data_IF_150904283816
#
_entry.id   IF_150904283816
#
_cell.length_a   1.000
_cell.length_b   1.000
_cell.length_c   1.000
_cell.angle_alpha   90.00
_cell.angle_beta   90.00
_cell.angle_gamma   90.00
#
_symmetry.space_group_name_H-M   'P 1'
#
loop_
_entity.id
_entity.type
_entity.pdbx_description
1 polymer ?
#
# COMPACT_ATOMS: atom_id res chain seq x y z
N UNK A 1 -8.37 -18.05 31.53
CA UNK A 1 -8.43 -16.98 32.11
C UNK A 1 -7.73 -15.94 30.45
N UNK A 2 -8.99 -15.76 30.13
CA UNK A 2 -8.65 -15.09 28.17
C UNK A 2 -8.27 -13.48 29.07
N UNK A 3 -6.55 -13.21 28.90
CA UNK A 3 -6.50 -12.46 28.82
C UNK A 3 -6.80 -11.14 27.93
N UNK A 4 -7.78 -10.37 28.40
CA UNK A 4 -8.02 -9.23 27.37
C UNK A 4 -7.09 -8.21 26.78
N UNK A 5 -6.35 -8.54 25.99
CA UNK A 5 -5.45 -7.46 25.18
C UNK A 5 -6.94 -6.53 24.69
N UNK A 6 -6.68 -5.27 25.35
CA UNK A 6 -7.60 -4.51 25.32
C UNK A 6 -7.11 -3.32 24.22
N UNK A 7 -7.97 -3.49 22.91
CA UNK A 7 -8.16 -2.48 22.06
C UNK A 7 -7.39 -1.28 21.60
N UNK A 8 -6.13 -1.44 21.40
CA UNK A 8 -5.36 -0.28 20.64
C UNK A 8 -6.38 0.49 19.49
N UNK A 9 -6.94 1.22 19.57
CA UNK A 9 -7.26 1.99 18.73
C UNK A 9 -6.65 3.37 17.92
N UNK A 10 -6.50 2.94 16.29
CA UNK A 10 -6.20 4.31 15.80
C UNK A 10 -7.59 5.01 15.66
N UNK A 11 -7.56 6.40 16.41
CA UNK A 11 -9.41 6.97 15.74
C UNK A 11 -10.20 5.74 16.71
N UNK A 12 -10.76 5.93 15.56
CA UNK A 12 -12.07 5.16 15.92
C UNK A 12 -11.94 3.71 15.10
N UNK A 13 -10.74 3.43 14.92
CA UNK A 13 -10.63 1.44 13.83
C UNK A 13 -9.85 1.33 14.82
N UNK A 14 -9.93 -0.10 15.14
CA UNK A 14 -8.56 -0.86 15.59
C UNK A 14 -7.62 -1.49 14.97
N UNK A 15 -6.40 -1.57 16.04
CA UNK A 15 -5.31 -1.51 14.89
C UNK A 15 -5.42 -2.82 14.10
N UNK A 16 -5.71 -3.66 14.76
CA UNK A 16 -5.79 -5.03 13.92
C UNK A 16 -6.70 -5.04 12.96
N UNK A 17 -7.17 -3.62 12.76
CA UNK A 17 -8.03 -3.92 10.91
C UNK A 17 -7.42 -3.14 10.21
N UNK A 18 -6.53 -2.10 10.96
CA UNK A 18 -5.64 -1.12 10.00
C UNK A 18 -4.10 -2.64 9.64
N UNK A 19 -4.18 -3.22 10.28
CA UNK A 19 -3.05 -4.24 9.73
C UNK A 19 -3.31 -4.93 8.77
N UNK A 20 -4.69 -5.76 8.89
CA UNK A 20 -5.52 -6.24 7.60
C UNK A 20 -5.57 -5.52 6.34
N UNK A 21 -5.84 -3.73 6.68
CA UNK A 21 -6.01 -2.98 5.56
C UNK A 21 -4.44 -2.39 4.95
N UNK A 22 -3.20 -2.70 5.28
CA UNK A 22 -1.89 -2.63 5.25
C UNK A 22 -1.09 -3.80 4.61
N UNK A 23 -1.88 -4.91 4.86
CA UNK A 23 -1.87 -6.26 4.35
C UNK A 23 -2.17 -6.60 3.01
N UNK A 24 -3.71 -6.04 2.80
CA UNK A 24 -4.27 -5.53 1.11
C UNK A 24 -3.70 -4.88 0.51
N UNK A 25 -3.37 -3.58 0.94
CA UNK A 25 -1.80 -2.23 0.59
C UNK A 25 -0.80 -3.50 0.18
N UNK A 26 -0.67 -3.70 0.80
CA UNK A 26 0.87 -4.71 0.42
C UNK A 26 1.00 -5.13 -0.82
N UNK A 27 2.39 -5.21 -1.78
CA UNK A 27 2.48 -5.48 -2.42
C UNK A 27 3.54 -7.12 -2.47
N UNK A 28 3.31 -7.14 -1.06
CA UNK A 28 3.40 -8.99 -0.36
C UNK A 28 2.67 -10.00 -0.85
N UNK A 29 1.18 -9.43 -0.71
CA UNK A 29 0.31 -10.32 -0.96
C UNK A 29 0.12 -11.12 -2.71
N UNK A 30 0.31 -9.85 -3.49
CA UNK A 30 0.46 -10.45 -4.66
C UNK A 30 1.48 -11.02 -4.97
N UNK A 31 2.57 -11.13 -4.73
CA UNK A 31 3.83 -12.19 -4.27
C UNK A 31 3.44 -13.66 -3.58
N UNK A 32 2.77 -13.69 -2.68
CA UNK A 32 2.51 -14.62 -2.06
C UNK A 32 1.95 -15.27 -2.54
N UNK A 33 1.15 -15.82 -3.72
CA UNK A 33 1.12 -16.84 -4.65
C UNK A 33 1.48 -17.79 -4.34
N UNK A 34 2.87 -17.75 -4.45
CA UNK A 34 3.86 -18.47 -3.94
C UNK A 34 4.67 -19.30 -2.96
N UNK A 35 3.84 -18.65 -1.75
CA UNK A 35 4.17 -18.91 -0.58
C UNK A 35 3.07 -19.56 0.74
N UNK A 36 1.97 -20.10 -0.69
CA UNK A 36 1.22 -21.02 0.32
C UNK A 36 -0.16 -20.39 0.67
N UNK A 37 -1.64 -21.32 0.41
CA UNK A 37 -3.17 -20.40 1.53
C UNK A 37 -2.54 -20.86 3.23
N UNK A 38 -1.85 -19.01 3.39
CA UNK A 38 -2.38 -18.84 4.64
C UNK A 38 -3.30 -18.03 4.91
N UNK A 39 -3.83 -18.26 5.86
CA UNK A 39 -5.70 -18.04 5.99
C UNK A 39 -5.23 -16.73 6.91
N UNK A 40 -4.76 -15.40 6.49
CA UNK A 40 -4.71 -14.14 6.91
C UNK A 40 -5.28 -13.50 7.41
N UNK A 41 -6.83 -13.75 7.54
CA UNK A 41 -7.77 -13.23 7.55
C UNK A 41 -8.86 -13.39 8.87
N UNK A 42 -8.25 -14.63 9.62
CA UNK A 42 -9.13 -15.18 10.37
C UNK A 42 -8.85 -14.82 11.86
N UNK A 43 -7.49 -14.46 12.18
CA UNK A 43 -7.15 -13.98 12.86
C UNK A 43 -5.87 -12.59 12.86
N UNK A 44 -6.12 -11.57 12.55
CA UNK A 44 -5.74 -10.50 12.32
C UNK A 44 -4.41 -9.88 13.24
N UNK A 45 -4.77 -10.14 14.32
CA UNK A 45 -4.08 -10.02 15.56
C UNK A 45 -2.40 -10.80 15.61
N UNK A 46 -2.69 -11.64 14.85
CA UNK A 46 -1.32 -12.80 14.67
C UNK A 46 -0.62 -11.92 13.08
N UNK A 47 -1.34 -11.24 12.35
CA UNK A 47 -0.21 -10.69 11.48
C UNK A 47 1.09 -10.22 11.32
N UNK A 48 1.39 -9.59 13.31
CA UNK A 48 2.69 -9.08 12.76
C UNK A 48 4.00 -10.29 13.20
N UNK A 49 3.16 -11.53 13.60
CA UNK A 49 3.80 -12.93 13.70
C UNK A 49 4.08 -13.53 12.38
N UNK A 50 3.42 -13.66 11.93
CA UNK A 50 3.26 -14.25 10.19
C UNK A 50 4.04 -13.20 9.18
N UNK A 51 3.66 -11.80 9.25
CA UNK A 51 4.70 -11.03 8.84
C UNK A 51 6.14 -11.17 9.30
N UNK A 52 6.61 -11.32 10.62
CA UNK A 52 7.88 -11.48 10.84
C UNK A 52 8.34 -12.88 10.50
N UNK A 53 7.95 -13.73 10.49
CA UNK A 53 7.95 -15.06 10.08
C UNK A 53 8.38 -15.16 8.68
N UNK A 54 7.33 -14.41 8.07
CA UNK A 54 7.98 -14.70 6.35
C UNK A 54 8.86 -13.62 5.95
N UNK A 55 9.43 -12.50 6.87
CA UNK A 55 10.98 -11.63 6.54
C UNK A 55 12.07 -12.35 7.10
N UNK A 56 11.77 -13.40 7.99
CA UNK A 56 12.91 -14.04 8.70
C UNK A 56 13.15 -15.14 7.52
N UNK A 57 12.30 -16.15 7.13
CA UNK A 57 12.21 -17.22 6.07
C UNK A 57 12.93 -16.41 4.91
N UNK A 58 12.17 -15.21 4.05
CA UNK A 58 13.16 -14.52 3.25
C UNK A 58 14.85 -14.28 3.15
N UNK A 59 14.93 -13.59 4.86
CA UNK A 59 15.61 -13.08 4.86
C UNK A 59 17.18 -14.37 4.80
N UNK A 60 16.96 -14.83 5.55
CA UNK A 60 17.63 -16.23 6.09
C UNK A 60 18.22 -17.15 4.60
N UNK A 61 17.00 -17.50 3.71
CA UNK A 61 17.69 -17.82 2.64
C UNK A 61 18.42 -16.72 1.82
N UNK A 62 17.95 -15.23 1.41
CA UNK A 62 18.69 -14.74 1.22
C UNK A 62 20.14 -14.15 1.52
N UNK A 63 20.38 -14.64 2.71
CA UNK A 63 21.72 -14.63 3.78
C UNK A 63 22.52 -15.91 3.30
N UNK A 64 21.74 -17.07 2.80
CA UNK A 64 22.43 -18.31 2.70
C UNK A 64 22.91 -18.56 1.47
N UNK A 65 21.79 -17.88 0.55
CA UNK A 65 21.98 -17.37 -1.12
C UNK A 65 23.15 -16.34 -1.67
N UNK A 66 23.61 -15.68 -0.34
CA UNK A 66 24.37 -14.35 -1.36
C UNK A 66 23.48 -13.07 -1.11
N UNK A 67 23.53 -12.08 -0.05
CA UNK A 67 23.03 -10.65 -0.57
C UNK A 67 23.45 -9.68 -1.25
N UNK A 68 22.31 -9.47 -1.98
CA UNK A 68 23.01 -8.26 -3.45
C UNK A 68 23.42 -7.40 -3.28
N UNK A 69 24.47 -7.14 -3.77
CA UNK A 69 25.64 -6.04 -3.54
C UNK A 69 25.26 -5.21 -4.45
N UNK A 70 25.41 -3.93 -4.23
CA UNK A 70 25.12 -2.26 -5.06
C UNK A 70 26.96 -1.86 -5.03
N UNK A 71 26.87 -0.98 -6.04
CA UNK A 71 28.20 -0.04 -5.78
C UNK A 71 28.02 1.38 -5.23
N UNK A 72 29.16 1.88 -3.95
CA UNK A 72 28.75 2.90 -3.59
C UNK A 72 30.24 3.62 -3.98
N UNK A 73 29.48 5.33 -4.38
CA UNK A 73 31.23 5.72 -5.17
C UNK A 73 31.68 6.22 -3.52
N UNK A 74 32.81 5.90 -3.64
CA UNK A 74 33.95 6.05 -2.40
C UNK A 74 34.74 7.33 -2.81
N UNK A 75 35.06 7.93 -1.99
CA UNK A 75 36.35 9.47 -2.27
C UNK A 75 37.46 9.01 -1.33
N UNK A 76 38.44 8.83 -1.49
CA UNK A 76 39.65 8.67 -0.93
C UNK A 76 41.29 9.52 -1.15
N UNK A 77 41.57 9.76 -0.38
CA UNK A 77 43.27 10.48 -0.54
C UNK A 77 43.87 8.35 -0.77
N UNK A 78 44.27 7.98 -1.77
CA UNK A 78 45.37 6.68 -1.89
C UNK A 78 46.65 7.20 -2.32
N UNK A 79 47.77 6.26 -1.91
CA UNK A 79 49.22 6.36 -1.89
C UNK A 79 49.03 5.96 -3.82
N UNK A 80 47.86 5.21 -4.38
CA UNK A 80 47.75 4.65 -5.76
C UNK A 80 47.08 5.12 -6.40
N UNK A 81 46.42 5.05 -7.85
CA UNK A 81 45.47 5.50 -8.32
C UNK A 81 44.63 4.51 -8.49
N UNK A 82 43.61 5.04 -8.34
CA UNK A 82 41.95 3.97 -7.79
C UNK A 82 40.87 4.43 -8.85
N UNK A 83 40.51 4.02 -9.94
CA UNK A 83 39.03 5.11 -10.66
C UNK A 83 39.62 6.41 -11.31
N UNK A 84 38.64 7.44 -10.82
CA UNK A 84 38.87 8.70 -11.38
C UNK A 84 39.97 9.73 -10.31
N UNK A 85 40.43 10.12 -10.78
CA UNK A 85 41.33 11.32 -10.14
C UNK A 85 40.82 12.90 -9.88
N UNK A 86 40.34 12.87 -8.96
CA UNK A 86 39.66 13.99 -8.44
C UNK A 86 41.01 15.24 -8.29
N UNK A 87 41.53 15.72 -9.99
CA UNK A 87 42.53 16.87 -10.28
C UNK A 87 42.40 17.88 -9.12
N UNK A 88 41.09 18.78 -8.82
CA UNK A 88 41.22 19.43 -8.31
C UNK A 88 41.15 19.64 -6.67
N UNK A 89 40.93 18.60 -6.01
CA UNK A 89 41.46 18.34 -5.17
C UNK A 89 42.97 17.77 -4.65
N UNK A 90 43.33 17.07 -5.63
CA UNK A 90 44.80 16.61 -5.26
C UNK A 90 45.64 18.44 -5.13
N UNK A 91 45.26 19.04 -6.42
CA UNK A 91 45.89 20.02 -6.57
C UNK A 91 45.99 21.44 -5.32
N UNK A 92 44.78 21.19 -5.32
CA UNK A 92 44.25 22.27 -3.78
C UNK A 92 45.70 22.01 -2.17
N UNK A 93 45.10 20.55 -2.06
CA UNK A 93 45.71 20.15 -0.85
C UNK A 93 47.42 19.70 -0.66
N UNK A 94 47.57 19.93 -2.11
CA UNK A 94 49.52 19.80 -2.51
C UNK A 94 49.11 18.03 -2.07
N UNK A 95 48.11 17.14 -2.56
CA UNK A 95 48.19 15.69 -2.25
C UNK A 95 49.39 14.77 -2.46
N UNK A 96 49.96 15.07 -3.81
CA UNK A 96 51.37 14.96 -4.59
C UNK A 96 52.07 15.15 -3.67
N UNK A 97 52.67 16.26 -3.49
CA UNK A 97 53.66 15.83 -2.19
C UNK A 97 53.92 15.36 -1.32
N UNK A 98 53.12 14.75 -1.06
CA UNK A 98 52.92 14.02 0.44
C UNK A 98 52.60 12.21 -0.63
N UNK A 99 52.89 11.95 -1.51
CA UNK A 99 52.58 10.78 -1.91
C UNK A 99 51.18 10.12 -2.33
N UNK A 100 50.13 11.09 -1.88
CA UNK A 100 48.35 10.73 -2.53
C UNK A 100 48.19 11.62 -3.75
N UNK A 101 46.91 10.84 -3.65
CA UNK A 101 46.03 11.75 -4.85
C UNK A 101 45.01 10.92 -4.31
N UNK A 102 43.96 12.41 -4.41
CA UNK A 102 42.02 12.06 -4.42
C UNK A 102 41.91 10.92 -5.55
N UNK A 103 41.11 10.35 -5.49
CA UNK A 103 40.68 9.14 -5.76
C UNK A 103 39.03 9.25 -5.69
N UNK A 104 38.03 8.85 -6.89
CA UNK A 104 36.40 8.37 -6.39
C UNK A 104 36.79 6.98 -7.37
N UNK A 105 36.02 6.08 -7.04
CA UNK A 105 35.69 4.85 -7.49
C UNK A 105 34.66 4.41 -6.77
N UNK A 106 34.24 3.38 -7.60
CA UNK A 106 32.94 2.62 -7.21
C UNK A 106 33.95 1.50 -6.52
N UNK A 107 33.12 0.75 -5.46
CA UNK A 107 33.28 0.08 -4.64
C UNK A 107 31.85 -1.20 -3.72
N UNK A 108 32.25 -2.32 -4.34
CA UNK A 108 31.30 -3.00 -4.18
C UNK A 108 30.99 -3.54 -2.94
N UNK A 109 29.55 -2.79 -2.31
CA UNK A 109 29.51 -2.76 -0.68
C UNK A 109 28.38 -4.02 -0.84
N UNK A 110 27.98 -4.47 0.23
CA UNK A 110 26.02 -5.21 0.41
C UNK A 110 25.92 -4.22 1.45
N UNK A 111 26.28 -2.78 1.72
CA UNK A 111 25.78 -1.82 2.62
C UNK A 111 24.77 -1.23 1.45
N UNK A 112 23.59 -1.58 1.03
CA UNK A 112 22.47 -1.43 0.05
C UNK A 112 21.74 -0.13 0.97
N UNK A 113 20.89 0.44 0.18
CA UNK A 113 20.03 1.22 0.82
C UNK A 113 18.60 -0.08 1.10
N UNK A 114 18.44 -0.99 0.43
CA UNK A 114 17.78 -2.45 0.67
C UNK A 114 18.17 -2.93 1.65
N UNK A 115 19.30 -3.28 1.86
CA UNK A 115 20.01 -4.48 2.40
C UNK A 115 19.29 -3.65 4.10
N UNK A 116 19.55 -2.07 4.20
CA UNK A 116 20.21 -1.11 5.66
C UNK A 116 18.68 -1.25 6.08
N UNK A 117 17.86 -1.30 4.82
CA UNK A 117 15.98 -1.04 5.15
C UNK A 117 15.18 -2.27 5.85
N UNK A 118 15.70 -3.76 5.11
CA UNK A 118 15.69 -4.36 5.85
C UNK A 118 16.13 -5.02 7.45
N UNK A 119 17.52 -4.52 7.24
CA UNK A 119 17.85 -4.75 9.05
C UNK A 119 16.95 -3.86 9.52
N UNK A 120 16.30 -2.82 9.37
CA UNK A 120 15.29 -1.40 10.22
C UNK A 120 14.51 -2.59 10.36
N UNK A 121 14.07 -3.29 9.33
CA UNK A 121 11.90 -3.84 9.26
C UNK A 121 12.51 -5.03 10.38
N UNK A 122 13.86 -5.79 10.63
CA UNK A 122 13.50 -6.97 11.30
C UNK A 122 13.90 -6.45 12.77
N UNK A 123 14.14 -5.57 12.70
CA UNK A 123 14.73 -4.65 14.30
C UNK A 123 13.25 -4.24 14.81
N UNK A 124 12.71 -3.43 13.76
CA UNK A 124 11.32 -2.56 14.15
C UNK A 124 9.89 -4.28 14.67
N UNK A 125 9.59 -4.73 13.65
CA UNK A 125 9.21 -6.00 13.88
C UNK A 125 9.22 -6.96 14.66
N UNK A 126 10.44 -7.01 15.39
CA UNK A 126 11.03 -7.85 16.05
C UNK A 126 10.42 -7.09 18.05
N UNK A 127 9.77 -6.11 17.20
CA UNK A 127 9.47 -5.60 18.89
C UNK A 127 7.81 -6.03 18.78
N UNK A 128 7.69 -5.70 17.79
CA UNK A 128 5.69 -6.21 17.67
C UNK A 128 5.21 -7.02 17.76
N UNK A 129 5.55 -8.22 17.37
CA UNK A 129 5.74 -9.38 17.74
C UNK A 129 5.51 -10.32 19.29
N UNK A 130 4.63 -11.08 19.42
CA UNK A 130 4.12 -11.69 20.76
C UNK A 130 4.73 -13.11 20.90
N UNK A 131 5.48 -13.68 19.41
CA UNK A 131 5.98 -15.01 19.67
C UNK A 131 7.39 -14.45 19.87
N UNK A 132 8.17 -14.66 20.73
CA UNK A 132 9.54 -14.50 21.46
C UNK A 132 10.53 -15.51 20.67
N UNK A 133 10.17 -16.59 20.43
CA UNK A 133 11.24 -17.41 19.15
C UNK A 133 11.32 -16.32 17.72
N UNK A 134 10.39 -15.57 17.44
CA UNK A 134 10.36 -15.35 16.01
C UNK A 134 11.22 -14.33 16.68
N UNK A 135 11.09 -13.22 17.68
CA UNK A 135 11.80 -11.75 17.99
C UNK A 135 13.03 -12.54 18.38
N UNK A 136 13.58 -13.45 18.68
CA UNK A 136 15.03 -14.06 18.84
C UNK A 136 15.56 -13.94 17.63
N UNK A 137 14.54 -14.73 16.82
CA UNK A 137 15.00 -14.73 15.19
C UNK A 137 15.32 -13.83 14.48
N UNK A 138 14.73 -12.50 14.76
CA UNK A 138 14.62 -11.15 13.89
C UNK A 138 15.87 -10.82 14.48
N UNK A 139 16.19 -11.00 16.03
CA UNK A 139 17.61 -10.34 16.22
C UNK A 139 18.98 -10.97 15.90
N UNK A 140 18.67 -12.40 15.39
CA UNK A 140 19.94 -13.29 15.05
C UNK A 140 20.19 -12.67 13.89
N UNK A 141 19.41 -12.53 12.89
CA UNK A 141 19.34 -12.24 11.90
C UNK A 141 19.64 -10.81 11.49
N UNK A 142 19.19 -9.62 12.18
CA UNK A 142 20.03 -8.61 12.45
C UNK A 142 21.37 -8.23 13.15
N UNK A 143 21.81 -9.16 13.40
CA UNK A 143 23.15 -9.06 13.87
C UNK A 143 23.70 -9.98 12.75
N UNK A 144 23.19 -10.67 12.21
CA UNK A 144 24.19 -11.40 10.93
C UNK A 144 23.97 -10.52 10.07
N UNK A 145 22.99 -9.54 9.58
CA UNK A 145 23.71 -8.31 9.23
C UNK A 145 24.53 -7.35 9.21
N UNK A 146 24.24 -6.79 10.39
CA UNK A 146 25.05 -6.38 11.22
C UNK A 146 26.97 -6.97 10.82
N UNK A 147 27.30 -8.03 11.28
CA UNK A 147 28.59 -8.43 11.17
C UNK A 147 29.20 -8.62 9.98
N UNK A 148 28.03 -8.86 8.66
CA UNK A 148 28.48 -9.08 7.50
C UNK A 148 28.67 -7.36 6.56
N UNK A 149 28.48 -6.60 7.32
CA UNK A 149 28.68 -4.82 7.31
C UNK A 149 27.46 -4.29 6.64
N UNK A 150 26.42 -4.56 6.67
CA UNK A 150 24.97 -3.41 7.00
C UNK A 150 25.08 -2.56 7.81
N UNK A 151 25.64 -1.49 8.03
CA UNK A 151 25.55 -0.44 9.04
C UNK A 151 25.22 0.70 8.73
N UNK A 152 24.63 1.28 7.47
CA UNK A 152 24.14 2.48 7.19
C UNK A 152 22.48 2.78 7.68
N UNK A 153 22.63 4.36 7.86
CA UNK A 153 21.33 4.62 8.09
C UNK A 153 20.12 4.12 7.86
N UNK A 154 19.00 3.49 8.11
CA UNK A 154 18.04 3.14 7.50
C UNK A 154 16.97 3.87 6.40
N UNK A 155 16.70 3.92 5.12
CA UNK A 155 16.44 4.81 4.52
C UNK A 155 15.39 4.88 4.64
N UNK A 156 14.68 6.51 4.11
CA UNK A 156 13.07 7.24 4.23
C UNK A 156 12.25 5.53 3.32
N UNK A 157 10.95 5.87 3.68
CA UNK A 157 10.00 4.98 2.59
C UNK A 157 10.43 5.40 0.78
N UNK A 158 10.05 6.77 1.07
CA UNK A 158 10.55 7.26 -0.55
C UNK A 158 11.63 7.33 -1.14
N UNK A 159 13.01 6.84 -0.40
CA UNK A 159 13.64 6.05 -1.08
C UNK A 159 13.59 4.99 -1.43
N UNK A 160 13.41 3.87 -1.20
CA UNK A 160 12.92 2.45 -1.08
C UNK A 160 12.07 2.37 -2.18
N UNK A 161 10.86 3.26 -2.16
CA UNK A 161 10.26 3.66 -3.12
C UNK A 161 10.28 3.99 -4.67
N UNK A 162 11.65 4.73 -4.41
CA UNK A 162 12.30 5.23 -5.97
C UNK A 162 13.76 3.92 -6.29
N UNK A 163 13.61 2.61 -5.85
CA UNK A 163 14.70 2.02 -5.66
C UNK A 163 14.15 0.78 -7.04
N UNK A 164 14.88 0.91 -8.25
CA UNK A 164 14.25 0.02 -9.37
C UNK A 164 14.80 -1.31 -9.25
N UNK A 165 13.94 -2.13 -9.76
CA UNK A 165 14.43 -3.47 -9.69
C UNK A 165 15.05 -4.36 -11.10
N UNK A 166 15.90 -4.81 -10.67
CA UNK A 166 16.47 -5.49 -12.30
C UNK A 166 15.59 -6.52 -12.27
N UNK A 167 15.83 -7.53 -13.76
CA UNK A 167 15.46 -8.74 -13.99
C UNK A 167 15.94 -9.74 -12.91
N UNK A 168 17.27 -9.35 -12.65
CA UNK A 168 17.69 -10.77 -11.55
C UNK A 168 17.25 -10.32 -9.88
N UNK A 169 16.43 -9.44 -9.73
CA UNK A 169 16.50 -8.55 -8.19
C UNK A 169 15.07 -9.11 -8.15
N UNK A 170 14.37 -10.46 -8.75
CA UNK A 170 13.21 -11.09 -7.72
C UNK A 170 12.55 -11.55 -6.72
N UNK A 171 13.98 -12.04 -6.02
CA UNK A 171 13.55 -11.96 -4.75
C UNK A 171 13.93 -11.14 -3.95
N UNK A 172 14.73 -9.97 -4.42
CA UNK A 172 15.08 -8.95 -3.86
C UNK A 172 13.52 -8.27 -3.63
N UNK A 173 13.14 -8.19 -4.31
CA UNK A 173 11.40 -7.47 -4.43
C UNK A 173 10.45 -7.98 -3.56
N UNK A 174 10.45 -9.86 -3.11
CA UNK A 174 9.78 -10.12 -2.42
C UNK A 174 10.34 -9.66 -0.94
N UNK A 175 11.63 -10.17 -0.51
CA UNK A 175 12.31 -9.34 0.40
C UNK A 175 12.17 -8.05 1.26
N UNK A 176 12.13 -6.76 0.37
CA UNK A 176 11.91 -5.62 0.18
C UNK A 176 10.15 -5.31 0.49
N UNK A 177 9.25 -6.18 -0.23
CA UNK A 177 7.97 -6.09 -0.03
C UNK A 177 7.61 -6.17 1.42
N UNK A 178 8.12 -7.51 1.79
CA UNK A 178 7.83 -7.83 3.21
C UNK A 178 8.62 -7.21 4.31
N UNK A 179 9.57 -6.45 3.90
CA UNK A 179 9.84 -5.58 4.78
C UNK A 179 9.27 -4.54 5.01
N UNK A 180 8.63 -3.98 3.88
CA UNK A 180 7.89 -2.33 3.68
C UNK A 180 6.68 -2.86 4.65
N UNK A 181 6.09 -4.12 4.76
CA UNK A 181 4.83 -4.33 5.28
C UNK A 181 5.14 -4.26 6.81
N UNK A 182 6.26 -5.00 7.30
CA UNK A 182 6.61 -5.11 8.70
C UNK A 182 7.11 -3.43 9.37
N UNK A 183 7.48 -2.89 8.29
CA UNK A 183 7.52 -1.35 9.09
C UNK A 183 6.20 -0.63 9.12
N UNK A 184 5.68 -0.84 7.89
CA UNK A 184 4.34 -0.40 8.32
C UNK A 184 3.05 -0.87 9.42
N UNK A 185 3.42 -2.00 9.08
CA UNK A 185 2.46 -2.32 10.67
C UNK A 185 3.17 -2.19 12.56
N UNK A 186 4.21 -1.63 12.20
CA UNK A 186 4.81 -0.67 13.68
C UNK A 186 4.31 0.79 13.34
N UNK A 187 3.88 1.24 12.60
CA UNK A 187 3.18 2.72 12.41
C UNK A 187 2.22 3.01 13.35
N UNK A 188 0.96 2.13 13.53
CA UNK A 188 0.00 2.46 14.32
C UNK A 188 0.38 2.17 16.45
N UNK A 189 1.10 1.67 16.16
CA UNK A 189 1.31 1.15 17.82
C UNK A 189 2.78 2.39 18.45
N UNK A 190 3.67 3.08 17.24
CA UNK A 190 4.31 4.21 17.34
C UNK A 190 3.23 5.88 17.48
N UNK A 191 2.40 5.87 17.15
CA UNK A 191 1.65 6.81 17.45
C UNK A 191 0.22 6.68 18.54
N UNK A 192 0.53 5.71 19.07
CA UNK A 192 0.39 5.14 20.35
C UNK A 192 0.61 5.38 21.55
N UNK A 193 2.12 5.74 21.40
CA UNK A 193 2.67 6.68 22.26
C UNK A 193 2.95 7.97 22.76
N UNK A 194 1.75 8.57 21.98
CA UNK A 194 1.80 10.12 21.55
C UNK A 194 0.73 10.66 21.47
N UNK A 195 -0.83 10.62 22.79
CA UNK A 195 -1.47 11.80 23.09
C UNK A 195 -2.64 11.24 21.78
N UNK A 196 -3.77 10.77 22.33
CA UNK A 196 -5.08 10.33 22.19
C UNK A 196 -5.49 11.44 20.28
N UNK A 197 -4.87 10.58 19.72
CA UNK A 197 -5.29 11.62 18.30
C UNK A 197 -6.68 11.94 17.60
N UNK A 198 -6.69 13.65 17.54
CA UNK A 198 -7.63 14.08 16.68
C UNK A 198 -6.70 13.33 15.10
N UNK A 199 -6.68 12.50 14.44
CA UNK A 199 -6.56 12.44 13.39
C UNK A 199 -5.96 14.18 12.38
N UNK A 200 -4.32 14.45 12.78
CA UNK A 200 -4.27 15.64 11.88
C UNK A 200 -4.50 15.42 10.54
N UNK A 201 -4.60 16.32 9.78
CA UNK A 201 -4.62 16.29 8.25
C UNK A 201 -3.77 15.29 7.52
N UNK A 202 -2.51 15.34 8.16
CA UNK A 202 -1.84 14.43 7.38
C UNK A 202 -1.83 13.00 7.36
N UNK A 203 -2.52 12.61 8.55
CA UNK A 203 -2.78 11.30 9.00
C UNK A 203 -3.93 10.98 8.48
N UNK A 204 -4.92 11.80 7.97
CA UNK A 204 -6.27 11.57 7.34
C UNK A 204 -5.85 11.12 6.24
N UNK A 205 -4.77 11.67 5.25
CA UNK A 205 -4.39 11.76 4.01
C UNK A 205 -3.78 10.44 3.80
N UNK A 206 -3.03 10.08 4.77
CA UNK A 206 -2.53 8.84 4.81
C UNK A 206 -3.57 7.46 5.27
N UNK A 207 -4.43 7.58 6.13
CA UNK A 207 -5.52 6.39 5.74
C UNK A 207 -6.44 6.66 5.10
N UNK A 208 -6.88 7.44 4.42
CA UNK A 208 -7.57 7.59 3.37
C UNK A 208 -6.71 6.31 1.89
N UNK A 209 -5.63 6.60 2.04
CA UNK A 209 -4.99 5.90 0.74
C UNK A 209 -4.28 4.50 0.97
N UNK A 210 -4.64 4.82 2.33
CA UNK A 210 -4.54 3.07 2.97
C UNK A 210 -5.61 2.59 2.60
N UNK A 211 -6.53 2.83 2.96
CA UNK A 211 -7.90 2.40 2.66
C UNK A 211 -8.44 2.10 1.50
N UNK A 212 -8.06 2.90 0.22
CA UNK A 212 -7.99 3.12 -1.46
C UNK A 212 -7.22 2.26 -1.95
N UNK A 213 -6.40 1.88 -1.69
CA UNK A 213 -5.11 0.93 -1.84
C UNK A 213 -5.81 -0.33 -1.41
N UNK A 214 -5.91 -1.00 -0.26
CA UNK A 214 -6.55 -1.82 0.21
C UNK A 214 -7.57 -2.67 -0.18
N UNK A 215 -8.76 -1.74 -0.56
CA UNK A 215 -10.25 -2.12 -1.00
C UNK A 215 -9.78 -3.15 -2.48
N UNK A 216 -8.89 -1.75 -3.28
CA UNK A 216 -7.90 -2.52 -4.76
C UNK A 216 -7.29 -3.80 -4.60
N UNK A 217 -6.74 -3.81 -3.06
CA UNK A 217 -6.14 -4.96 -3.20
C UNK A 217 -6.50 -6.13 -2.77
N UNK A 218 -7.75 -6.17 -1.93
CA UNK A 218 -8.81 -6.73 -1.51
C UNK A 218 -9.54 -8.01 -2.25
N UNK A 219 -10.06 -6.86 -3.59
CA UNK A 219 -10.93 -7.47 -4.37
C UNK A 219 -9.64 -7.83 -5.96
N UNK A 220 -8.47 -7.65 -5.77
CA UNK A 220 -7.15 -8.15 -6.14
C UNK A 220 -7.22 -9.68 -5.90
N UNK A 221 -6.83 -9.73 -4.26
CA UNK A 221 -6.40 -11.09 -4.02
C UNK A 221 -7.87 -12.06 -4.01
N UNK A 222 -9.18 -11.55 -3.47
CA UNK A 222 -10.00 -12.01 -3.15
C UNK A 222 -11.35 -12.93 -4.13
N UNK A 223 -10.97 -11.65 -5.50
CA UNK A 223 -12.31 -12.16 -6.74
C UNK A 223 -11.73 -13.21 -7.12
N UNK A 224 -12.23 -14.23 -7.87
CA UNK A 224 -12.18 -14.96 -8.81
C UNK A 224 -11.28 -14.55 -9.98
N UNK A 225 -10.76 -15.36 -10.98
CA UNK A 225 -9.63 -15.19 -12.06
C UNK A 225 -10.71 -14.31 -13.57
N UNK A 226 -11.91 -14.26 -13.09
CA UNK A 226 -13.09 -14.40 -14.45
C UNK A 226 -13.50 -12.52 -13.89
N UNK A 227 -12.91 -11.48 -12.55
CA UNK A 227 -12.92 -10.48 -12.24
C UNK A 227 -11.60 -9.89 -12.58
N UNK A 228 -11.39 -8.84 -13.42
CA UNK A 228 -10.03 -7.99 -13.20
C UNK A 228 -10.62 -6.75 -12.61
N UNK A 229 -9.35 -6.45 -11.85
CA UNK A 229 -9.45 -5.35 -11.05
C UNK A 229 -8.28 -4.70 -11.41
N UNK A 230 -8.84 -3.49 -11.33
CA UNK A 230 -7.77 -2.17 -12.11
C UNK A 230 -7.98 -0.89 -11.25
N UNK A 231 -6.93 -0.88 -10.41
CA UNK A 231 -6.97 0.30 -9.74
C UNK A 231 -6.13 1.78 -10.36
N UNK A 232 -6.70 2.75 -10.13
CA UNK A 232 -5.88 3.96 -10.44
C UNK A 232 -6.05 4.17 -12.35
N UNK A 233 -6.89 3.59 -12.37
CA UNK A 233 -7.38 3.80 -14.08
C UNK A 233 -7.94 5.19 -14.45
N UNK A 234 -6.96 5.25 -15.58
CA UNK A 234 -6.79 6.56 -16.13
C UNK A 234 -8.30 6.59 -17.21
N UNK A 235 -9.28 7.57 -17.00
CA UNK A 235 -10.30 8.25 -17.90
C UNK A 235 -10.00 9.28 -18.66
N UNK A 236 -10.10 9.66 -20.03
CA UNK A 236 -10.32 10.53 -21.12
C UNK A 236 -11.67 11.10 -20.75
N UNK A 237 -11.85 12.39 -21.04
CA UNK A 237 -13.02 13.18 -21.74
C UNK A 237 -12.96 12.58 -23.32
N UNK A 238 -14.43 12.73 -23.89
CA UNK A 238 -14.62 12.74 -25.13
C UNK A 238 -14.86 14.17 -25.78
N UNK A 239 -13.64 14.48 -26.32
CA UNK A 239 -13.55 15.81 -26.43
C UNK A 239 -13.97 16.01 -28.18
N UNK A 240 -15.24 16.79 -28.42
CA UNK A 240 -15.19 16.52 -30.12
C UNK A 240 -14.66 18.56 -30.40
N UNK A 241 -15.08 19.59 -29.91
CA UNK A 241 -15.06 20.83 -30.03
C UNK A 241 -13.48 21.35 -29.74
N UNK A 242 -12.21 21.49 -29.42
CA UNK A 242 -11.55 21.66 -28.81
C UNK A 242 -10.87 23.07 -28.50
N UNK A 243 -10.86 23.92 -28.01
CA UNK A 243 -10.37 25.83 -27.95
C UNK A 243 -8.91 25.05 -28.16
N UNK A 244 -7.53 25.76 -28.63
CA UNK A 244 -6.29 26.03 -28.79
C UNK A 244 -6.07 25.18 -27.67
N UNK A 245 -6.33 25.86 -26.55
CA UNK A 245 -5.91 25.38 -25.06
C UNK A 245 -6.26 24.29 -24.24
N UNK A 246 -7.54 23.70 -24.26
CA UNK A 246 -8.25 22.92 -23.14
C UNK A 246 -7.46 22.04 -23.24
N UNK A 247 -6.93 21.23 -23.67
CA UNK A 247 -6.33 19.76 -23.64
C UNK A 247 -5.12 19.89 -22.80
N UNK A 248 -4.72 21.21 -22.58
CA UNK A 248 -3.65 20.84 -21.57
C UNK A 248 -4.01 21.80 -20.10
N UNK A 249 -5.29 21.78 -20.12
CA UNK A 249 -6.15 22.31 -18.59
C UNK A 249 -7.05 21.49 -18.32
N UNK A 250 -7.51 20.82 -18.91
CA UNK A 250 -8.75 19.66 -18.72
C UNK A 250 -8.25 19.03 -17.65
N UNK A 251 -8.82 18.32 -16.47
CA UNK A 251 -8.82 17.79 -15.39
C UNK A 251 -8.15 16.16 -15.98
N UNK A 252 -7.52 15.50 -15.43
CA UNK A 252 -7.32 13.97 -15.36
C UNK A 252 -8.34 13.24 -14.72
N UNK A 253 -8.75 12.49 -15.54
CA UNK A 253 -9.99 11.98 -14.19
C UNK A 253 -9.37 10.34 -14.03
N UNK A 254 -9.06 10.26 -12.80
CA UNK A 254 -8.82 9.07 -12.37
C UNK A 254 -9.39 8.02 -11.44
N UNK A 255 -9.99 7.05 -11.72
CA UNK A 255 -10.80 6.39 -10.90
C UNK A 255 -9.98 5.46 -10.19
N UNK A 256 -10.56 5.47 -8.63
CA UNK A 256 -9.69 4.70 -7.56
C UNK A 256 -10.00 2.96 -7.97
N UNK A 257 -10.68 2.00 -8.41
CA UNK A 257 -10.98 1.05 -8.62
C UNK A 257 -11.85 0.94 -10.03
N UNK A 258 -11.34 -0.03 -10.80
CA UNK A 258 -12.40 -0.61 -11.87
C UNK A 258 -12.58 -2.12 -11.71
N UNK A 259 -13.67 -2.59 -11.44
CA UNK A 259 -14.09 -4.20 -11.62
C UNK A 259 -14.53 -4.35 -12.81
N UNK A 260 -13.96 -5.19 -13.65
CA UNK A 260 -14.49 -6.07 -15.19
C UNK A 260 -14.79 -7.34 -14.41
N UNK A 261 -16.17 -7.80 -14.63
CA UNK A 261 -16.74 -9.09 -14.34
C UNK A 261 -16.57 -9.58 -15.91
N UNK A 262 -15.46 -10.87 -16.32
CA UNK A 262 -15.34 -11.05 -17.76
C UNK A 262 -17.05 -11.88 -18.39
N UNK A 263 -17.34 -12.32 -17.68
CA UNK A 263 -18.58 -13.66 -17.96
C UNK A 263 -19.53 -12.64 -18.39
N UNK A 264 -20.75 -11.62 -17.40
CA UNK A 264 -21.56 -11.02 -17.43
C UNK A 264 -21.34 -9.22 -18.33
N UNK A 265 -20.01 -9.24 -18.24
CA UNK A 265 -19.90 -8.01 -19.09
C UNK A 265 -19.86 -6.55 -18.75
N UNK A 266 -20.11 -6.96 -16.86
CA UNK A 266 -20.58 -6.02 -16.11
C UNK A 266 -19.16 -5.57 -15.29
N UNK A 267 -19.43 -3.69 -15.54
CA UNK A 267 -18.30 -3.12 -14.73
C UNK A 267 -18.78 -2.02 -14.09
N UNK A 268 -17.39 -2.17 -13.00
CA UNK A 268 -18.04 -1.50 -11.59
C UNK A 268 -17.15 -0.56 -11.27
N UNK A 269 -17.34 0.56 -11.43
CA UNK A 269 -16.37 1.77 -11.06
C UNK A 269 -16.51 1.84 -9.68
N UNK A 270 -15.66 2.00 -8.52
CA UNK A 270 -15.56 1.90 -7.01
C UNK A 270 -15.11 3.11 -6.70
N UNK A 271 -15.30 3.97 -6.37
CA UNK A 271 -14.68 5.45 -5.60
C UNK A 271 -14.68 5.56 -4.02
N UNK A 272 -13.36 5.57 -3.34
CA UNK A 272 -13.57 5.24 -1.98
C UNK A 272 -13.42 6.64 -1.03
N UNK A 273 -13.83 7.07 -0.44
CA UNK A 273 -13.96 7.75 0.72
C UNK A 273 -13.57 7.93 2.15
N UNK A 274 -12.96 8.28 2.92
CA UNK A 274 -12.49 8.51 4.04
C UNK A 274 -12.98 9.59 5.25
N UNK A 275 -14.55 9.15 5.00
CA UNK A 275 -15.45 10.22 5.73
C UNK A 275 -16.78 9.65 5.91
N UNK A 276 -17.54 10.35 6.68
CA UNK A 276 -19.00 10.47 7.05
C UNK A 276 -19.64 10.45 5.55
N UNK A 277 -20.42 9.30 5.08
CA UNK A 277 -21.44 9.25 3.48
C UNK A 277 -22.39 10.29 3.94
N UNK A 278 -22.59 10.64 4.95
CA UNK A 278 -23.66 12.29 4.72
C UNK A 278 -23.29 13.44 5.02
N UNK A 279 -23.35 14.72 4.77
CA UNK A 279 -23.68 15.54 5.42
C UNK A 279 -25.10 16.51 5.95
N UNK A 280 -24.89 17.01 7.17
CA UNK A 280 -25.87 18.08 7.53
C UNK A 280 -26.32 19.39 6.21
N UNK A 281 -27.51 19.09 5.96
CA UNK A 281 -27.84 20.54 5.77
C UNK A 281 -28.11 21.40 6.61
N UNK A 282 -28.60 22.58 6.01
CA UNK A 282 -28.50 24.03 7.25
C UNK A 282 -30.29 23.23 8.13
N UNK A 283 -31.01 22.84 7.59
CA UNK A 283 -32.19 22.48 8.60
C UNK A 283 -32.04 21.56 9.13
N UNK A 284 -31.17 20.39 9.36
CA UNK A 284 -30.78 18.94 9.89
C UNK A 284 -31.36 18.18 9.53
N UNK A 285 -31.46 17.88 7.91
CA UNK A 285 -31.85 17.18 7.09
C UNK A 285 -30.04 16.40 6.63
N UNK A 286 -30.07 15.02 6.90
CA UNK A 286 -29.20 14.90 6.16
C UNK A 286 -29.14 14.21 4.59
N UNK A 287 -27.90 14.32 4.14
CA UNK A 287 -28.12 14.30 2.32
C UNK A 287 -26.85 13.56 2.46
N UNK A 288 -26.62 12.60 0.79
CA UNK A 288 -25.41 12.07 0.31
C UNK A 288 -25.07 13.73 -0.11
N UNK A 289 -23.12 13.79 -0.43
CA UNK A 289 -22.61 14.36 -1.14
C UNK A 289 -22.55 14.72 -2.31
N UNK A 290 -23.19 15.62 -2.87
CA UNK A 290 -23.28 15.70 -4.17
C UNK A 290 -21.82 16.12 -5.14
N UNK A 291 -21.27 16.34 -4.46
CA UNK A 291 -19.62 16.60 -4.67
C UNK A 291 -19.12 15.39 -5.35
N UNK A 292 -19.72 14.04 -4.32
CA UNK A 292 -19.33 12.55 -4.96
C UNK A 292 -20.11 12.16 -5.81
N UNK A 293 -21.46 12.26 -5.79
CA UNK A 293 -22.07 12.19 -7.07
C UNK A 293 -22.05 12.86 -8.34
N UNK A 294 -21.41 13.65 -8.51
CA UNK A 294 -21.08 14.46 -9.72
C UNK A 294 -19.69 13.76 -10.14
N UNK A 295 -18.94 13.41 -9.43
CA UNK A 295 -17.77 12.58 -9.47
C UNK A 295 -17.68 11.46 -10.29
N UNK A 296 -18.53 10.70 -9.38
CA UNK A 296 -19.08 9.44 -10.13
C UNK A 296 -19.83 9.35 -11.17
N UNK A 297 -21.08 10.33 -11.56
CA UNK A 297 -21.57 10.42 -12.91
C UNK A 297 -20.52 11.14 -13.97
N UNK A 298 -19.45 11.97 -13.61
CA UNK A 298 -18.67 12.48 -14.56
C UNK A 298 -17.60 11.06 -15.16
N UNK A 299 -17.41 9.89 -14.05
CA UNK A 299 -17.03 9.15 -14.45
C UNK A 299 -17.29 7.75 -15.41
N UNK A 300 -18.79 7.35 -14.73
CA UNK A 300 -19.44 7.39 -15.98
C UNK A 300 -20.09 7.48 -17.53
N UNK A 301 -20.21 8.73 -17.04
CA UNK A 301 -20.70 9.25 -18.46
C UNK A 301 -19.66 9.58 -19.39
N UNK A 302 -18.34 9.49 -18.67
CA UNK A 302 -17.24 9.66 -20.00
C UNK A 302 -16.37 8.84 -20.14
N UNK A 303 -17.72 7.27 -19.98
CA UNK A 303 -17.15 6.38 -20.73
C UNK A 303 -18.32 5.32 -21.80
N UNK A 304 -19.40 6.43 -21.82
CA UNK A 304 -20.80 5.97 -22.66
C UNK A 304 -20.54 6.26 -23.47
N UNK A 305 -21.24 5.79 -24.98
CA UNK A 305 -21.19 6.25 -26.79
C UNK A 305 -19.60 6.00 -27.06
N UNK A 306 -19.33 5.04 -26.81
CA UNK A 306 -18.03 4.38 -26.60
C UNK A 306 -18.00 2.88 -27.71
N UNK A 307 -19.06 2.48 -28.04
CA UNK A 307 -19.57 1.54 -28.89
C UNK A 307 -19.18 -0.32 -27.87
N UNK A 308 -19.36 0.29 -26.64
CA UNK A 308 -18.83 -1.02 -25.81
C UNK A 308 -20.06 -1.17 -24.73
N UNK A 309 -20.80 -2.20 -24.60
CA UNK A 309 -21.74 -1.86 -24.30
C UNK A 309 -21.76 -2.54 -22.79
N UNK A 310 -20.58 -2.60 -22.03
CA UNK A 310 -20.09 -2.99 -21.10
C UNK A 310 -19.75 -1.35 -20.18
N UNK A 311 -19.97 -0.44 -20.92
CA UNK A 311 -19.27 0.95 -20.76
C UNK A 311 -20.57 2.08 -20.60
N UNK A 312 -21.32 1.29 -21.45
CA UNK A 312 -23.02 2.14 -21.31
C UNK A 312 -23.56 1.90 -20.21
N UNK A 313 -23.31 0.42 -19.70
CA UNK A 313 -23.99 -0.23 -18.83
C UNK A 313 -22.81 0.24 -17.37
N UNK A 314 -21.98 0.69 -17.38
CA UNK A 314 -21.32 0.73 -15.96
C UNK A 314 -21.90 1.26 -14.59
N UNK A 315 -22.16 0.35 -13.72
CA UNK A 315 -22.37 0.77 -12.46
C UNK A 315 -21.05 1.75 -11.51
N UNK A 316 -22.15 2.80 -11.15
CA UNK A 316 -20.86 3.55 -9.54
C UNK A 316 -20.98 2.44 -8.37
N UNK A 317 -19.86 2.48 -7.59
CA UNK A 317 -19.95 2.43 -5.93
C UNK A 317 -19.23 3.23 -5.78
N UNK A 318 -19.88 3.85 -4.26
CA UNK A 318 -19.51 5.26 -3.54
C UNK A 318 -19.16 4.51 -1.86
N UNK A 319 -18.24 4.00 -1.78
CA UNK A 319 -17.95 2.83 -0.40
C UNK A 319 -17.03 3.88 0.47
N UNK A 320 -17.76 4.01 1.64
CA UNK A 320 -17.44 4.98 2.84
C UNK A 320 -16.66 4.11 4.16
N UNK A 321 -16.27 3.95 4.78
CA UNK A 321 -16.01 3.65 6.27
C UNK A 321 -17.04 3.78 6.75
N UNK A 322 -18.10 3.22 8.11
CA UNK A 322 -19.17 3.40 8.30
C UNK A 322 -18.63 4.01 9.85
N UNK A 323 -19.25 5.53 10.18
CA UNK A 323 -19.57 6.36 11.62
C UNK A 323 -20.68 6.24 11.89
N UNK A 324 -21.10 5.31 12.84
CA UNK A 324 -22.02 5.27 13.50
C UNK A 324 -23.24 4.55 12.97
N UNK A 325 -23.60 4.44 11.60
CA UNK A 325 -24.78 3.54 10.76
C UNK A 325 -24.01 3.24 9.48
N UNK A 326 -24.85 2.08 9.56
CA UNK A 326 -24.62 1.47 8.53
C UNK A 326 -25.04 1.70 7.23
N UNK A 327 -24.68 1.91 5.63
CA UNK A 327 -25.95 2.78 4.75
C UNK A 327 -25.59 1.45 3.48
N UNK A 328 -26.74 1.13 2.98
CA UNK A 328 -26.31 0.24 1.43
C UNK A 328 -27.66 0.59 0.85
N UNK A 329 -27.86 2.05 -0.10
CA UNK A 329 -28.50 2.76 -0.78
C UNK A 329 -28.36 2.88 -2.46
N UNK A 330 -29.48 2.94 -3.03
CA UNK A 330 -28.84 3.03 -4.36
C UNK A 330 -29.87 4.13 -5.23
N UNK A 331 -29.41 4.41 -6.55
CA UNK A 331 -30.06 5.24 -7.51
C UNK A 331 -29.73 4.75 -8.82
N UNK A 332 -30.84 4.91 -9.98
CA UNK A 332 -30.42 4.51 -11.42
C UNK A 332 -30.54 6.09 -11.77
N UNK A 333 -30.01 6.41 -13.03
CA UNK A 333 -29.48 7.63 -13.26
C UNK A 333 -29.17 7.50 -14.85
N UNK A 334 -30.74 7.79 -15.90
CA UNK A 334 -29.53 7.61 -17.14
C UNK A 334 -29.33 6.29 -17.51
N UNK A 335 -29.55 5.27 -16.98
CA UNK A 335 -29.25 3.91 -17.17
C UNK A 335 -28.19 3.18 -16.63
N UNK A 336 -27.38 4.17 -15.46
CA UNK A 336 -26.41 3.72 -14.87
C UNK A 336 -26.84 3.42 -13.16
N UNK A 337 -26.23 2.65 -12.80
CA UNK A 337 -27.30 2.62 -10.92
C UNK A 337 -25.35 3.00 -10.58
N UNK A 338 -26.11 3.61 -9.51
CA UNK A 338 -25.09 4.57 -8.54
C UNK A 338 -25.42 3.83 -6.88
N UNK A 339 -24.46 3.16 -6.50
CA UNK A 339 -24.85 2.38 -5.02
C UNK A 339 -23.62 3.48 -4.20
N UNK A 340 -23.95 3.84 -3.06
CA UNK A 340 -23.73 4.11 -2.04
C UNK A 340 -23.89 3.19 -0.34
N UNK A 341 -22.62 2.75 -0.21
CA UNK A 341 -22.57 1.95 0.79
C UNK A 341 -21.31 2.07 2.09
N UNK A 342 -21.25 1.70 3.14
CA UNK A 342 -20.57 1.69 4.40
C UNK A 342 -20.04 0.33 4.70
N UNK A 343 -18.23 0.08 4.84
CA UNK A 343 -18.02 -1.10 5.37
C UNK A 343 -17.85 -0.75 7.09
N UNK A 344 -17.99 -1.51 7.92
CA UNK A 344 -17.64 -1.15 9.23
C UNK A 344 -16.58 -1.74 9.62
N UNK A 345 -15.46 -0.63 10.04
CA UNK A 345 -14.03 -0.93 9.86
C UNK A 345 -13.45 -1.17 11.74
N UNK A 346 -14.95 -1.34 11.69
CA UNK A 346 -14.33 -1.76 13.69
C UNK A 346 -15.07 -3.21 13.82
N UNK A 347 -16.07 -3.70 12.98
CA UNK A 347 -16.10 -5.27 13.09
C UNK A 347 -15.09 -5.85 12.71
N UNK A 348 -15.50 -7.79 13.21
CA UNK A 348 -14.84 -8.55 13.16
C UNK A 348 -13.77 -8.58 11.49
N UNK A 349 -12.50 -8.89 11.16
CA UNK A 349 -12.58 -9.14 10.00
C UNK A 349 -13.19 -10.14 8.57
N UNK A 350 -13.63 -11.15 9.23
CA UNK A 350 -14.75 -11.77 8.51
C UNK A 350 -15.62 -11.17 8.19
N UNK A 351 -16.47 -9.72 8.96
CA UNK A 351 -17.47 -9.46 8.78
C UNK A 351 -16.74 -8.49 7.53
N UNK A 352 -15.95 -7.75 7.90
CA UNK A 352 -15.61 -6.72 6.58
C UNK A 352 -15.57 -7.27 5.65
N UNK A 353 -14.63 -8.57 5.43
CA UNK A 353 -14.71 -9.05 4.48
C UNK A 353 -16.04 -9.42 3.63
N UNK A 354 -16.88 -10.09 4.18
CA UNK A 354 -18.39 -10.19 3.97
C UNK A 354 -19.12 -9.21 3.14
N UNK A 355 -18.91 -7.62 4.09
CA UNK A 355 -19.60 -6.87 3.59
C UNK A 355 -18.51 -6.15 2.17
N UNK A 356 -17.18 -5.99 2.21
CA UNK A 356 -16.61 -6.02 0.98
C UNK A 356 -16.81 -6.46 -0.26
N UNK A 357 -17.57 -8.07 -0.05
CA UNK A 357 -18.11 -8.75 -1.00
C UNK A 357 -19.19 -8.46 -0.94
N UNK A 358 -20.52 -8.22 -0.39
CA UNK A 358 -21.93 -7.91 -0.37
C UNK A 358 -21.93 -7.27 -1.20
N UNK A 359 -20.46 -5.45 -1.62
CA UNK A 359 -21.33 -4.32 -1.67
C UNK A 359 -20.73 -3.89 -3.58
N UNK A 360 -20.26 -5.63 -4.23
CA UNK A 360 -20.45 -5.77 -5.24
C UNK A 360 -21.25 -6.28 -6.32
N UNK A 361 -22.17 -7.29 -5.23
CA UNK A 361 -23.56 -7.73 -5.80
C UNK A 361 -24.07 -6.95 -6.64
N UNK A 362 -25.04 -7.09 -6.97
CA UNK A 362 -26.36 -6.61 -7.86
C UNK A 362 -27.30 -5.94 -6.67
N UNK A 363 -27.13 -4.53 -6.76
CA UNK A 363 -28.38 -3.65 -5.79
C UNK A 363 -29.50 -4.20 -5.75
N UNK A 364 -30.09 -5.22 -4.79
CA UNK A 364 -31.24 -5.58 -4.26
C UNK A 364 -31.36 -7.14 -4.39
N UNK A 365 -30.04 -7.79 -4.63
CA UNK A 365 -29.87 -9.12 -4.32
C UNK A 365 -30.20 -9.45 -2.77
N UNK A 366 -31.32 -10.54 -2.37
CA UNK A 366 -31.44 -11.05 -1.26
C UNK A 366 -30.26 -12.24 -1.35
N UNK A 367 -29.22 -11.98 -0.07
CA UNK A 367 -28.66 -13.53 -0.27
C UNK A 367 -29.47 -14.85 -0.20
N UNK A 368 -29.21 -15.59 -1.44
CA UNK A 368 -30.08 -16.97 -1.19
C UNK A 368 -28.34 -18.01 -0.63
N UNK A 369 -28.26 -17.77 1.02
CA UNK A 369 -26.96 -18.47 1.63
C UNK A 369 -27.45 -19.78 1.30
N UNK A 370 -26.99 -20.69 0.70
CA UNK A 370 -26.90 -22.17 0.88
C UNK A 370 -25.21 -22.75 1.41
#
# INVERSE_FOLDING_TARGET
MELAHDNAFVGRIPVRNLWLLMLYASDLFGLQRELGEVSFEEEPDELPDLVARILVDIVDRRIRRQLNRGYQTRRENLTRVRGRIDMLKTERHSLLQRGLVACEFEEMTIDTPRNRFVLHALQTIGVLVKNQDLAHECRVLANSLKLMGVSGIAPTRKVIDGERFGRHDAADRLMVAAAKLAVDLAMPTESLGSHQMVLPDREGHWVRKLFEKAVGGFYAVVLPSEWRVKPGRKLSWQVEDPSPGILSVLPNMVTDIVLDHTPSGQRLVIDTKFNDIFTNGRFGNTSLRSKYIYQMYGYLMSQTGRGKPKWDSANGLLLHPAVGAMVDEWVTIQGHTIRFATVDLTASAAVVRTQLLRVIEPAGSALLLW
#
